data_IF_701387977391
#
_entry.id   IF_701387977391
#
_cell.length_a   1.000
_cell.length_b   1.000
_cell.length_c   1.000
_cell.angle_alpha   90.00
_cell.angle_beta   90.00
_cell.angle_gamma   90.00
#
_symmetry.space_group_name_H-M   'P 1'
#
loop_
_entity.id
_entity.type
_entity.pdbx_description
1 polymer ?
#
# COMPACT_ATOMS: atom_id res chain seq x y z
N UNK A 1 -6.52 -0.49 3.96
CA UNK A 1 -6.36 -0.41 2.18
C UNK A 1 -5.98 -1.53 1.87
N UNK A 2 -6.40 -2.17 0.62
CA UNK A 2 -5.46 -3.21 0.01
C UNK A 2 -4.69 -2.74 -1.21
N UNK A 3 -3.27 -3.21 -1.74
CA UNK A 3 -2.92 -2.53 -2.79
C UNK A 3 -2.82 -4.32 -3.51
N UNK A 4 -2.26 -4.05 -5.04
CA UNK A 4 -2.26 -5.60 -5.25
C UNK A 4 -1.70 -5.02 -7.17
N UNK A 5 -0.79 -5.98 -7.19
CA UNK A 5 -0.28 -5.92 -8.66
C UNK A 5 -0.59 -7.24 -9.30
N UNK A 6 -1.36 -6.91 -10.06
CA UNK A 6 -2.46 -7.91 -11.27
C UNK A 6 -1.56 -9.08 -11.32
N UNK A 7 -1.16 -10.50 -11.43
CA UNK A 7 -0.75 -11.29 -11.82
C UNK A 7 -0.60 -11.40 -13.06
N UNK A 8 -1.36 -11.15 -13.76
CA UNK A 8 -1.53 -11.20 -15.30
C UNK A 8 -1.17 -9.94 -16.17
N UNK A 9 -0.48 -8.86 -15.08
CA UNK A 9 0.48 -7.72 -15.86
C UNK A 9 1.74 -8.51 -15.92
N UNK A 10 2.38 -9.63 -14.92
CA UNK A 10 3.65 -10.07 -15.19
C UNK A 10 4.10 -10.98 -16.40
N UNK A 11 2.73 -10.74 -16.96
CA UNK A 11 2.90 -11.94 -18.83
C UNK A 11 3.54 -11.21 -19.23
N UNK A 12 3.62 -9.35 -19.22
CA UNK A 12 3.63 -8.42 -20.31
C UNK A 12 4.92 -7.91 -19.93
N UNK A 13 5.67 -8.22 -18.85
CA UNK A 13 7.23 -7.70 -18.30
C UNK A 13 8.27 -8.37 -19.49
N UNK A 14 9.35 -7.60 -18.84
CA UNK A 14 10.39 -8.50 -19.91
C UNK A 14 11.03 -9.33 -18.69
N UNK A 15 11.09 -10.51 -19.50
CA UNK A 15 11.92 -11.28 -18.24
C UNK A 15 11.07 -12.11 -17.49
N UNK A 16 9.81 -12.30 -17.57
CA UNK A 16 8.68 -12.88 -16.96
C UNK A 16 8.86 -14.05 -16.32
N UNK A 17 9.84 -14.81 -17.43
CA UNK A 17 9.77 -16.29 -16.68
C UNK A 17 10.82 -16.37 -15.82
N UNK A 18 11.85 -15.60 -15.58
CA UNK A 18 12.49 -15.60 -14.51
C UNK A 18 12.32 -15.15 -13.31
N UNK A 19 11.38 -13.96 -13.90
CA UNK A 19 10.85 -13.33 -12.24
C UNK A 19 9.84 -13.87 -11.53
N UNK A 20 8.73 -14.80 -12.50
CA UNK A 20 7.88 -15.73 -11.80
C UNK A 20 8.60 -16.72 -11.39
N UNK A 21 9.79 -17.44 -11.64
CA UNK A 21 10.24 -18.37 -10.99
C UNK A 21 11.17 -17.49 -10.03
N UNK A 22 11.63 -16.69 -9.26
CA UNK A 22 12.15 -15.97 -8.30
C UNK A 22 10.85 -15.80 -6.96
N UNK A 23 9.90 -15.52 -7.75
CA UNK A 23 8.72 -14.96 -7.01
C UNK A 23 7.87 -16.61 -6.30
N UNK A 24 8.03 -17.19 -7.53
CA UNK A 24 7.79 -18.72 -6.72
C UNK A 24 8.39 -19.05 -5.30
N UNK A 25 9.71 -19.36 -5.72
CA UNK A 25 10.66 -19.58 -4.92
C UNK A 25 10.60 -18.47 -3.37
N UNK A 26 10.08 -17.13 -3.60
CA UNK A 26 9.89 -16.18 -2.61
C UNK A 26 8.60 -16.85 -1.64
N UNK A 27 7.66 -17.92 -2.23
CA UNK A 27 6.09 -18.08 -2.09
C UNK A 27 5.71 -16.02 -1.59
N UNK A 28 5.88 -15.37 -2.93
CA UNK A 28 5.72 -13.92 -2.85
C UNK A 28 3.74 -14.08 -2.88
N UNK A 29 3.41 -12.60 -1.84
CA UNK A 29 2.56 -12.33 -2.40
C UNK A 29 2.14 -11.08 -3.15
N UNK A 30 0.98 -11.37 -4.06
CA UNK A 30 1.01 -10.00 -4.97
C UNK A 30 0.05 -9.27 -4.11
N UNK A 31 -0.42 -9.25 -3.10
CA UNK A 31 -1.74 -8.73 -2.41
C UNK A 31 -1.14 -8.48 -1.08
N UNK A 32 -1.31 -6.85 -0.91
CA UNK A 32 -1.12 -6.21 0.77
C UNK A 32 -2.22 -5.73 1.42
N UNK A 33 -2.79 -6.08 2.46
CA UNK A 33 -3.64 -5.63 3.00
C UNK A 33 -2.90 -4.43 4.20
N UNK A 34 -2.98 -3.18 4.05
CA UNK A 34 -2.18 -1.96 4.74
C UNK A 34 -2.95 -1.42 5.60
N UNK A 35 -3.23 -2.07 6.42
CA UNK A 35 -4.51 -1.12 8.15
C UNK A 35 -3.74 0.58 8.52
N UNK A 36 -4.90 1.52 8.69
CA UNK A 36 -4.81 2.87 8.98
C UNK A 36 -3.04 2.67 10.62
N UNK A 37 -3.13 2.16 11.06
CA UNK A 37 -2.36 1.75 11.77
C UNK A 37 -0.26 1.29 12.01
N UNK A 38 -0.57 0.77 10.56
CA UNK A 38 0.62 1.13 10.23
C UNK A 38 1.46 2.41 10.29
N UNK A 39 0.74 3.45 9.72
CA UNK A 39 1.08 5.00 9.76
C UNK A 39 1.60 5.08 10.57
N UNK A 40 1.27 4.84 12.29
CA UNK A 40 1.06 5.06 13.53
C UNK A 40 3.38 5.02 13.77
N UNK A 41 3.43 3.91 12.60
CA UNK A 41 5.16 3.50 13.12
C UNK A 41 5.91 4.87 11.79
N UNK A 42 5.53 5.21 10.71
CA UNK A 42 5.80 6.05 9.71
C UNK A 42 6.93 7.08 9.61
N UNK A 43 6.81 7.64 8.69
CA UNK A 43 7.31 9.11 8.47
C UNK A 43 6.14 10.46 8.83
N UNK A 44 4.93 9.54 8.86
CA UNK A 44 3.90 11.27 9.01
C UNK A 44 3.11 10.30 10.19
N UNK A 45 3.45 10.14 11.08
CA UNK A 45 2.58 9.73 12.15
C UNK A 45 1.06 10.40 12.43
N UNK A 46 0.39 9.71 12.65
CA UNK A 46 -1.33 11.01 12.63
C UNK A 46 -1.72 11.20 14.32
N UNK A 47 -1.02 10.95 15.19
CA UNK A 47 -1.18 10.96 16.97
C UNK A 47 -2.44 11.15 17.28
N UNK A 48 -2.47 10.51 18.52
CA UNK A 48 -2.71 11.02 19.89
C UNK A 48 -2.27 10.22 21.07
N UNK A 49 -1.04 10.65 21.69
CA UNK A 49 -0.51 10.59 23.23
C UNK A 49 -0.11 9.31 23.83
N UNK A 50 1.10 9.53 24.23
CA UNK A 50 1.32 9.08 25.47
C UNK A 50 1.01 7.44 26.60
N UNK A 51 1.96 6.60 26.00
CA UNK A 51 2.42 5.94 27.32
C UNK A 51 3.74 5.38 27.11
N UNK A 52 4.22 5.24 27.82
CA UNK A 52 5.71 4.07 27.39
C UNK A 52 4.78 2.54 27.85
N UNK A 53 4.43 2.27 26.64
CA UNK A 53 4.97 0.37 26.65
C UNK A 53 5.84 0.50 25.91
N UNK A 54 7.34 -0.23 26.61
CA UNK A 54 8.24 -0.69 25.93
C UNK A 54 8.00 -2.05 25.37
N UNK A 55 6.61 -1.74 24.12
CA UNK A 55 6.15 -2.58 23.11
C UNK A 55 7.13 -2.69 22.15
N UNK A 56 8.31 -3.16 22.43
CA UNK A 56 9.40 -3.84 21.14
C UNK A 56 8.14 -4.07 19.76
N UNK A 57 8.42 -2.79 19.32
CA UNK A 57 8.19 -3.45 17.54
C UNK A 57 9.31 -4.51 17.54
N UNK A 58 8.76 -6.14 17.23
CA UNK A 58 9.74 -6.81 16.69
C UNK A 58 9.95 -6.47 15.42
N UNK A 59 10.74 -5.09 15.13
CA UNK A 59 11.93 -4.94 14.14
C UNK A 59 12.64 -5.59 14.46
N UNK A 60 13.16 -5.87 15.78
CA UNK A 60 14.62 -6.74 15.72
C UNK A 60 14.72 -8.09 15.33
N UNK A 61 14.77 -7.59 14.08
CA UNK A 61 15.10 -8.49 12.35
C UNK A 61 15.82 -7.46 11.60
N UNK A 62 16.77 -6.27 12.11
CA UNK A 62 17.46 -6.24 11.04
C UNK A 62 18.03 -7.60 10.33
N UNK A 63 17.21 -8.26 9.52
CA UNK A 63 17.83 -9.51 8.57
C UNK A 63 19.48 -8.53 8.16
N UNK A 64 20.07 -9.00 8.42
CA UNK A 64 21.50 -9.02 7.42
C UNK A 64 21.14 -9.79 6.15
N UNK A 65 20.52 -8.52 5.30
CA UNK A 65 20.41 -8.77 3.76
C UNK A 65 21.72 -9.20 3.62
N UNK A 66 22.63 -8.33 3.47
CA UNK A 66 23.57 -8.75 3.00
C UNK A 66 24.77 -9.38 3.66
N UNK A 67 25.23 -10.28 2.18
CA UNK A 67 25.80 -11.65 2.86
C UNK A 67 27.19 -10.99 2.09
N UNK A 68 27.59 -10.83 1.01
CA UNK A 68 28.40 -9.81 0.50
C UNK A 68 29.21 -8.58 1.22
N UNK A 69 28.00 -8.36 2.03
CA UNK A 69 28.31 -7.04 2.31
C UNK A 69 28.51 -5.62 1.14
N UNK A 70 28.34 -6.29 0.03
CA UNK A 70 28.61 -5.05 -1.25
C UNK A 70 27.13 -3.59 -1.14
N UNK A 71 25.94 -4.07 -0.15
CA UNK A 71 24.80 -3.51 -0.27
C UNK A 71 24.82 -3.13 1.92
N UNK A 72 24.83 -1.51 1.87
CA UNK A 72 24.64 -1.68 3.23
C UNK A 72 22.96 -1.23 3.16
N UNK A 73 22.74 -1.73 4.53
CA UNK A 73 21.61 -2.02 5.17
C UNK A 73 21.20 -0.54 5.07
N UNK A 74 19.91 0.33 4.35
CA UNK A 74 19.50 1.86 4.32
C UNK A 74 19.04 2.18 6.01
N UNK A 75 19.27 3.48 6.09
CA UNK A 75 19.14 4.15 7.73
C UNK A 75 17.20 4.16 7.61
N UNK A 76 17.02 4.59 6.55
CA UNK A 76 15.41 3.87 6.48
C UNK A 76 14.59 3.15 6.62
N UNK A 77 15.27 1.86 6.71
CA UNK A 77 14.73 0.82 6.81
C UNK A 77 13.47 0.30 8.00
N UNK A 78 14.08 0.97 9.19
CA UNK A 78 13.33 0.94 10.67
C UNK A 78 12.04 2.02 10.73
N UNK A 79 11.89 2.46 9.81
CA UNK A 79 10.34 3.36 9.15
C UNK A 79 9.43 3.09 7.81
N UNK A 80 10.09 2.02 7.58
CA UNK A 80 9.53 1.29 6.70
C UNK A 80 7.91 1.19 6.65
N UNK A 81 7.03 1.54 6.65
CA UNK A 81 5.63 0.89 7.25
C UNK A 81 4.61 -0.06 6.19
N UNK A 82 5.44 -0.46 5.25
CA UNK A 82 5.11 -1.54 4.03
C UNK A 82 5.94 -2.67 4.74
N UNK A 83 5.13 -3.94 4.85
CA UNK A 83 5.17 -5.46 4.92
C UNK A 83 6.29 -5.85 4.05
N UNK A 84 7.63 -6.26 4.55
CA UNK A 84 8.86 -6.81 3.72
C UNK A 84 8.56 -8.34 2.60
N UNK A 85 7.26 -8.67 2.88
CA UNK A 85 7.26 -9.65 1.68
C UNK A 85 6.27 -9.43 0.52
N UNK A 86 5.95 -8.16 1.47
CA UNK A 86 5.22 -7.30 -0.05
C UNK A 86 6.38 -6.67 -1.48
N UNK A 87 7.35 -5.82 -0.45
CA UNK A 87 8.02 -5.34 -1.27
C UNK A 87 9.16 -6.18 -1.40
N UNK A 88 9.49 -7.01 -1.28
CA UNK A 88 10.19 -8.32 -1.87
C UNK A 88 10.00 -9.04 -3.27
N UNK A 89 8.60 -8.56 -3.44
CA UNK A 89 7.60 -9.13 -4.39
C UNK A 89 8.18 -7.93 -4.80
N UNK A 90 8.03 -6.91 -4.81
CA UNK A 90 7.52 -5.76 -5.35
C UNK A 90 9.18 -5.83 -6.23
N UNK A 91 10.51 -5.78 -5.24
CA UNK A 91 11.78 -5.93 -5.69
C UNK A 91 11.91 -6.47 -6.62
N UNK A 92 11.53 -8.30 -6.90
CA UNK A 92 11.88 -8.69 -7.76
C UNK A 92 10.96 -8.73 -9.49
N UNK A 93 9.93 -7.87 -8.68
CA UNK A 93 8.83 -7.48 -10.40
C UNK A 93 9.90 -6.45 -10.83
N UNK A 94 10.13 -5.21 -9.93
CA UNK A 94 10.80 -4.10 -10.60
C UNK A 94 12.37 -4.21 -11.16
N UNK A 95 12.94 -5.40 -11.08
CA UNK A 95 14.01 -5.82 -11.46
C UNK A 95 14.29 -5.10 -12.65
N UNK A 96 15.56 -5.26 -12.87
CA UNK A 96 16.14 -4.54 -14.06
C UNK A 96 16.77 -6.44 -14.82
N UNK A 97 17.29 -6.30 -16.06
CA UNK A 97 18.32 -7.08 -16.96
C UNK A 97 19.28 -7.33 -15.86
N UNK A 98 19.70 -6.48 -16.17
CA UNK A 98 21.06 -6.29 -15.17
C UNK A 98 21.33 -6.90 -13.63
N UNK A 99 20.41 -6.47 -13.06
CA UNK A 99 20.03 -7.10 -11.76
C UNK A 99 19.36 -8.42 -11.69
N UNK A 100 18.46 -8.83 -12.43
CA UNK A 100 18.14 -10.35 -12.42
C UNK A 100 19.81 -11.16 -12.45
N UNK A 101 20.38 -10.92 -13.51
CA UNK A 101 22.03 -11.37 -14.09
C UNK A 101 22.22 -11.46 -12.47
N UNK A 102 23.12 -10.08 -11.96
CA UNK A 102 23.29 -10.53 -10.51
C UNK A 102 22.54 -11.45 -9.37
N UNK A 103 21.38 -11.72 -9.57
CA UNK A 103 21.26 -12.53 -8.58
C UNK A 103 20.81 -13.76 -8.86
N UNK A 104 20.95 -13.85 -10.70
CA UNK A 104 21.54 -15.89 -10.85
C UNK A 104 23.20 -16.12 -10.11
N UNK A 105 23.72 -14.95 -10.17
CA UNK A 105 24.66 -14.99 -10.21
C UNK A 105 25.31 -15.08 -8.40
N UNK A 106 24.69 -14.76 -7.72
CA UNK A 106 24.63 -14.48 -6.60
C UNK A 106 24.42 -16.25 -6.03
N UNK A 107 22.92 -16.51 -6.56
CA UNK A 107 22.69 -17.98 -6.42
C UNK A 107 23.53 -18.94 -6.92
N UNK A 108 24.06 -18.63 -7.62
CA UNK A 108 25.36 -19.90 -8.06
C UNK A 108 26.42 -20.33 -7.14
N UNK A 109 26.69 -18.79 -6.36
CA UNK A 109 27.72 -18.66 -5.44
C UNK A 109 27.30 -19.16 -4.28
N UNK A 110 26.29 -19.11 -3.68
CA UNK A 110 25.18 -19.37 -2.71
C UNK A 110 25.56 -20.92 -2.27
N UNK A 111 24.87 -21.57 -3.42
CA UNK A 111 24.65 -22.77 -3.53
C UNK A 111 25.70 -24.00 -3.52
N UNK A 112 26.80 -23.22 -4.55
CA UNK A 112 28.25 -23.36 -4.94
C UNK A 112 27.53 -24.65 -6.29
N UNK A 113 28.93 -24.67 -6.99
CA UNK A 113 28.66 -26.01 -8.16
C UNK A 113 29.36 -26.97 -7.75
N UNK A 114 29.10 -27.63 -6.47
CA UNK A 114 29.01 -29.09 -5.87
C UNK A 114 28.15 -29.71 -5.32
N UNK A 115 26.96 -29.24 -5.09
CA UNK A 115 25.70 -29.84 -4.59
C UNK A 115 24.46 -29.21 -4.96
N UNK A 116 23.86 -30.22 -5.57
CA UNK A 116 22.63 -29.28 -6.83
C UNK A 116 21.33 -29.29 -5.73
N UNK A 117 21.57 -28.51 -4.85
CA UNK A 117 20.59 -27.76 -3.51
C UNK A 117 19.60 -27.12 -4.43
N UNK A 118 18.43 -26.91 -4.36
CA UNK A 118 17.63 -25.49 -4.59
C UNK A 118 17.72 -24.31 -3.12
N UNK A 119 18.16 -22.91 -4.01
CA UNK A 119 18.21 -21.80 -2.79
C UNK A 119 16.93 -22.03 -1.81
N UNK A 120 16.95 -21.23 -0.86
CA UNK A 120 16.22 -20.96 0.40
C UNK A 120 15.35 -19.68 0.03
N UNK A 121 14.02 -19.76 0.19
CA UNK A 121 12.96 -18.48 -0.26
C UNK A 121 14.21 -17.16 0.54
N UNK A 122 14.70 -17.65 1.49
CA UNK A 122 15.08 -16.50 2.76
C UNK A 122 17.15 -15.64 1.62
N UNK A 123 17.30 -16.79 1.10
CA UNK A 123 18.39 -16.92 0.24
C UNK A 123 18.09 -16.02 -1.13
N UNK A 124 17.07 -16.28 -1.43
CA UNK A 124 16.56 -15.69 -2.75
C UNK A 124 16.11 -14.06 -2.64
N UNK A 125 15.49 -14.07 -1.57
CA UNK A 125 15.10 -12.73 -1.10
C UNK A 125 16.46 -12.00 -0.50
N UNK A 126 17.52 -12.64 -0.20
CA UNK A 126 18.48 -12.03 0.18
C UNK A 126 18.97 -11.49 -1.10
N UNK A 127 19.03 -11.75 -1.86
CA UNK A 127 20.31 -12.26 -3.54
C UNK A 127 19.21 -10.96 -4.26
N UNK A 128 17.98 -11.20 -4.24
CA UNK A 128 17.36 -9.57 -4.67
C UNK A 128 17.64 -8.82 -3.90
N UNK A 129 18.03 -8.75 -2.98
CA UNK A 129 17.81 -7.60 -2.22
C UNK A 129 19.05 -6.98 -2.39
N UNK A 130 20.01 -7.57 -2.60
CA UNK A 130 21.55 -7.28 -2.37
C UNK A 130 21.69 -6.37 -4.19
N UNK A 131 20.96 -7.26 -5.13
CA UNK A 131 20.91 -6.97 -6.32
C UNK A 131 20.29 -6.00 -6.37
N UNK A 132 18.86 -5.45 -6.29
CA UNK A 132 18.50 -4.06 -6.47
C UNK A 132 18.13 -2.97 -5.90
N UNK A 133 18.12 -3.35 -4.23
CA UNK A 133 17.65 -2.65 -3.26
C UNK A 133 16.00 -2.21 -3.08
N UNK A 134 15.84 -1.19 -2.68
CA UNK A 134 14.24 -0.69 -2.74
C UNK A 134 13.84 -0.09 -3.63
N UNK A 135 14.67 1.02 -4.56
CA UNK A 135 14.27 2.05 -5.87
C UNK A 135 13.35 1.59 -6.32
N UNK A 136 13.69 0.36 -7.13
CA UNK A 136 12.74 0.27 -7.70
C UNK A 136 11.32 -0.31 -7.76
N UNK A 137 11.58 -0.74 -5.99
CA UNK A 137 9.89 -1.63 -5.44
C UNK A 137 9.43 -0.18 -5.05
N UNK A 138 9.53 0.41 -4.65
CA UNK A 138 9.40 1.83 -4.13
C UNK A 138 8.79 2.70 -5.35
N UNK A 139 9.19 2.78 -6.52
CA UNK A 139 8.93 3.46 -7.31
C UNK A 139 7.56 2.47 -8.16
N UNK A 140 7.53 0.85 -7.84
CA UNK A 140 6.48 0.78 -8.63
C UNK A 140 5.31 0.78 -7.52
N UNK A 141 5.38 0.86 -6.11
CA UNK A 141 4.34 1.58 -5.02
C UNK A 141 3.64 2.54 -5.31
N UNK A 142 4.95 3.31 -5.50
CA UNK A 142 3.74 4.70 -6.03
C UNK A 142 3.14 4.78 -7.37
N UNK A 143 3.94 3.96 -8.11
CA UNK A 143 2.86 4.33 -9.44
C UNK A 143 1.45 3.02 -8.97
N UNK A 144 1.21 1.75 -8.18
CA UNK A 144 -0.10 1.84 -7.58
C UNK A 144 -0.98 2.03 -7.30
N UNK A 145 -0.03 3.00 -5.80
CA UNK A 145 -1.02 4.10 -5.18
C UNK A 145 -1.63 4.86 -6.19
N UNK A 146 -1.23 5.63 -7.06
CA UNK A 146 -1.26 6.48 -8.11
C UNK A 146 -2.46 6.36 -9.05
N UNK A 147 -1.90 4.85 -9.44
CA UNK A 147 -3.15 3.74 -10.38
C UNK A 147 -4.79 4.02 -9.28
N UNK A 148 -4.34 3.20 -8.19
CA UNK A 148 -5.42 3.37 -7.48
C UNK A 148 -6.08 4.57 -6.88
N UNK A 149 -5.51 5.26 -6.49
CA UNK A 149 -6.14 6.67 -6.56
C UNK A 149 -6.99 7.60 -7.37
N UNK A 150 -6.83 7.20 -8.82
CA UNK A 150 -6.99 7.61 -9.78
C UNK A 150 -8.54 6.95 -10.32
N UNK A 151 -8.19 6.14 -10.24
CA UNK A 151 -9.75 4.59 -10.29
C UNK A 151 -10.46 5.11 -9.57
N UNK A 152 -10.46 5.67 -8.13
CA UNK A 152 -11.10 5.91 -7.02
C UNK A 152 -11.71 7.42 -7.72
N UNK A 153 -10.48 8.26 -7.90
CA UNK A 153 -11.44 9.49 -8.35
C UNK A 153 -12.53 9.63 -9.38
N UNK A 154 -11.73 8.68 -10.35
CA UNK A 154 -12.75 8.37 -11.82
C UNK A 154 -14.25 7.98 -11.64
N UNK A 155 -14.33 6.85 -10.31
CA UNK A 155 -15.53 6.37 -10.22
C UNK A 155 -16.71 7.12 -8.54
N UNK A 156 -15.81 8.28 -8.40
CA UNK A 156 -16.46 8.84 -7.23
C UNK A 156 -16.66 10.63 -7.37
N UNK A 157 -17.38 10.71 -7.79
CA UNK A 157 -17.20 12.60 -8.05
C UNK A 157 -16.16 13.27 -7.01
N UNK A 158 -15.85 14.29 -7.39
CA UNK A 158 -14.48 14.77 -6.54
C UNK A 158 -14.94 14.86 -5.06
N UNK A 159 -13.92 14.90 -4.45
CA UNK A 159 -14.25 14.94 -2.57
C UNK A 159 -14.40 16.19 -2.09
N UNK A 160 -14.61 16.97 -2.70
CA UNK A 160 -15.51 18.63 -1.82
C UNK A 160 -16.90 18.09 -2.42
N UNK A 161 -17.58 17.23 -3.23
CA UNK A 161 -18.87 16.72 -3.33
C UNK A 161 -19.43 15.87 -2.24
N UNK A 162 -18.51 15.05 -1.70
CA UNK A 162 -18.55 14.10 -0.79
C UNK A 162 -18.65 14.94 0.76
N UNK A 163 -17.61 15.61 0.65
CA UNK A 163 -17.89 16.62 1.76
C UNK A 163 -19.25 17.79 1.76
N UNK A 164 -19.62 18.39 0.77
CA UNK A 164 -20.68 18.99 0.30
C UNK A 164 -21.84 18.16 1.26
N UNK A 165 -22.15 17.04 0.22
CA UNK A 165 -23.34 16.30 0.58
C UNK A 165 -23.25 15.92 2.33
N UNK A 166 -22.53 15.67 2.87
CA UNK A 166 -22.06 15.38 4.34
C UNK A 166 -22.31 15.96 5.19
N UNK A 167 -21.88 17.34 5.09
CA UNK A 167 -22.13 19.18 5.63
C UNK A 167 -23.78 19.01 5.61
N UNK A 168 -24.36 18.65 4.57
CA UNK A 168 -25.61 19.37 4.08
C UNK A 168 -26.69 18.03 4.52
N UNK A 169 -26.84 17.38 5.86
CA UNK A 169 -27.71 15.92 6.40
C UNK A 169 -27.86 16.69 7.10
N UNK A 170 -29.16 17.38 7.47
CA UNK A 170 -29.74 17.40 8.86
C UNK A 170 -29.48 15.75 9.82
N UNK A 171 -29.78 15.70 10.74
CA UNK A 171 -29.54 14.69 11.50
C UNK A 171 -31.09 13.79 11.47
N UNK A 172 -31.18 12.99 10.90
CA UNK A 172 -32.27 12.09 10.54
C UNK A 172 -32.64 10.85 11.91
N UNK A 173 -30.90 11.51 12.53
CA UNK A 173 -31.69 10.21 14.02
C UNK A 173 -32.92 10.53 14.80
N UNK A 174 -33.37 11.72 14.60
CA UNK A 174 -34.85 12.03 15.25
C UNK A 174 -36.53 11.40 14.66
N UNK A 175 -35.81 11.02 13.36
CA UNK A 175 -37.35 10.23 12.62
C UNK A 175 -37.52 8.84 12.39
N UNK A 176 -37.02 7.89 12.97
CA UNK A 176 -37.60 6.73 12.79
C UNK A 176 -38.36 6.56 14.20
N UNK A 177 -39.19 7.01 14.77
CA UNK A 177 -40.54 7.37 15.36
C UNK A 177 -41.54 7.86 14.35
N UNK A 178 -41.66 7.89 12.81
CA UNK A 178 -42.81 7.74 12.56
C UNK A 178 -42.88 7.17 10.74
N UNK A 179 -43.56 5.98 11.15
CA UNK A 179 -44.11 4.80 10.29
C UNK A 179 -45.20 5.79 9.93
N UNK A 180 -45.47 6.06 8.37
CA UNK A 180 -46.80 6.89 7.86
C UNK A 180 -46.39 8.05 7.49
N UNK A 181 -45.68 8.61 6.61
CA UNK A 181 -46.17 9.81 6.23
C UNK A 181 -45.59 9.76 4.54
N UNK A 182 -46.84 8.97 3.66
CA UNK A 182 -46.37 9.36 2.52
C UNK A 182 -47.29 10.38 2.07
N UNK A 183 -48.10 11.26 2.79
CA UNK A 183 -48.71 12.55 2.39
C UNK A 183 -48.47 13.42 3.00
N UNK A 184 -46.95 13.88 2.79
CA UNK A 184 -46.46 15.47 3.14
C UNK A 184 -45.55 16.05 1.78
N UNK A 185 -45.84 15.13 0.90
CA UNK A 185 -44.79 15.93 0.12
C UNK A 185 -45.52 17.24 -0.83
N UNK A 186 -47.01 17.68 -0.50
CA UNK A 186 -47.46 18.59 -0.95
C UNK A 186 -47.27 20.01 -0.85
N UNK A 187 -46.65 20.70 0.81
CA UNK A 187 -46.64 21.80 0.86
C UNK A 187 -45.26 22.18 1.22
N UNK A 188 -43.92 22.21 0.33
CA UNK A 188 -42.98 23.25 0.43
C UNK A 188 -42.67 23.40 -0.52
N UNK A 189 -43.23 24.23 -1.61
CA UNK A 189 -42.43 25.19 -2.36
C UNK A 189 -42.82 26.16 -2.47
N UNK A 190 -42.47 27.46 -1.15
CA UNK A 190 -42.57 28.58 -1.03
C UNK A 190 -41.04 29.30 -0.38
N UNK A 191 -40.25 28.70 -0.39
CA UNK A 191 -39.08 29.36 -0.15
C UNK A 191 -38.31 28.40 -0.65
N UNK A 192 -36.87 29.01 -1.18
CA UNK A 192 -35.70 28.65 -2.12
C UNK A 192 -34.74 27.86 -1.51
N UNK A 193 -34.97 27.20 -0.05
CA UNK A 193 -34.28 26.64 0.35
C UNK A 193 -33.53 25.03 -0.01
N UNK A 194 -32.88 24.86 -1.21
CA UNK A 194 -32.71 23.16 -1.34
C UNK A 194 -33.03 22.49 -0.36
N UNK A 195 -33.61 21.35 -1.08
CA UNK A 195 -34.87 20.42 0.08
C UNK A 195 -32.82 19.70 0.61
N UNK A 196 -33.15 19.06 2.16
CA UNK A 196 -32.16 18.95 2.60
C UNK A 196 -32.35 16.61 1.85
N UNK A 197 -31.04 16.96 1.42
CA UNK A 197 -30.88 15.35 0.80
C UNK A 197 -30.82 14.51 1.80
N UNK A 198 -32.12 13.48 2.01
CA UNK A 198 -32.72 12.55 2.87
C UNK A 198 -31.68 11.35 2.22
N UNK A 199 -30.84 10.91 3.05
CA UNK A 199 -30.00 9.88 2.93
C UNK A 199 -30.07 8.40 3.43
N UNK A 200 -30.13 7.54 2.84
CA UNK A 200 -30.59 6.51 3.32
C UNK A 200 -28.78 5.78 4.55
N UNK A 201 -29.27 5.66 5.57
CA UNK A 201 -28.05 4.91 6.57
C UNK A 201 -26.92 4.33 5.35
N UNK A 202 -27.75 3.61 4.49
CA UNK A 202 -26.37 2.91 3.53
C UNK A 202 -25.68 3.72 2.95
N UNK A 203 -26.36 4.54 2.28
CA UNK A 203 -26.16 5.78 1.61
C UNK A 203 -25.05 6.90 1.63
N UNK A 204 -24.92 6.76 3.44
CA UNK A 204 -23.95 7.31 4.04
C UNK A 204 -23.09 6.20 4.29
N UNK A 205 -23.07 5.06 5.03
CA UNK A 205 -22.43 4.43 5.31
C UNK A 205 -20.92 4.49 4.21
N UNK A 206 -21.61 4.41 2.87
CA UNK A 206 -21.14 4.32 1.62
C UNK A 206 -20.20 5.16 1.04
N UNK A 207 -20.71 6.43 1.47
CA UNK A 207 -19.80 7.49 1.50
C UNK A 207 -18.77 8.29 2.35
N UNK A 208 -18.67 7.64 3.87
CA UNK A 208 -17.78 7.75 4.38
C UNK A 208 -16.77 6.75 4.65
N UNK A 209 -17.23 5.19 4.21
CA UNK A 209 -16.07 4.43 3.59
C UNK A 209 -15.26 4.86 2.69
N UNK A 210 -16.15 5.31 1.45
CA UNK A 210 -15.11 5.59 0.19
C UNK A 210 -14.29 6.76 0.75
N UNK A 211 -14.48 8.13 1.27
CA UNK A 211 -13.86 9.50 1.65
C UNK A 211 -12.38 8.68 2.71
N UNK A 212 -13.00 7.78 3.61
CA UNK A 212 -11.92 7.02 4.16
C UNK A 212 -11.22 6.30 3.40
N UNK A 213 -11.51 5.54 2.49
CA UNK A 213 -10.48 4.72 1.91
C UNK A 213 -9.22 5.60 0.70
N UNK A 214 -10.01 6.91 -0.15
CA UNK A 214 -9.11 7.85 -0.71
C UNK A 214 -8.26 8.58 0.76
N UNK A 215 -8.75 8.77 1.45
CA UNK A 215 -8.22 9.71 2.53
C UNK A 215 -6.65 8.47 3.18
N UNK A 216 -7.35 7.30 3.36
CA UNK A 216 -5.92 6.56 3.70
C UNK A 216 -4.77 6.18 2.48
N UNK A 217 -5.16 5.76 0.95
CA UNK A 217 -4.61 6.21 -0.34
C UNK A 217 -3.37 7.04 0.04
N UNK A 218 -3.50 8.19 0.25
CA UNK A 218 -3.35 9.60 0.23
C UNK A 218 -2.19 9.37 1.44
N UNK A 219 -2.80 9.25 2.39
CA UNK A 219 -1.27 8.80 3.56
C UNK A 219 -0.31 7.66 3.27
N UNK A 220 -1.07 6.59 2.87
CA UNK A 220 0.15 5.73 2.33
C UNK A 220 0.65 6.13 0.97
N UNK A 221 0.37 6.50 0.00
CA UNK A 221 1.03 7.73 -0.59
C UNK A 221 2.16 8.32 -0.33
N UNK A 222 1.76 9.00 0.68
CA UNK A 222 3.09 10.41 0.62
C UNK A 222 3.82 9.28 1.42
N UNK A 223 4.01 8.14 2.45
CA UNK A 223 4.62 7.64 2.95
C UNK A 223 5.45 6.88 1.71
N UNK A 224 4.92 6.26 0.95
CA UNK A 224 5.93 5.66 -0.41
C UNK A 224 6.75 6.64 -1.09
N UNK A 225 5.97 7.86 -1.46
CA UNK A 225 6.93 8.89 -1.92
C UNK A 225 8.02 9.25 -1.16
N UNK A 226 8.42 9.21 0.14
CA UNK A 226 9.02 9.94 0.96
C UNK A 226 9.72 8.58 1.49
N UNK A 227 9.19 7.77 1.12
CA UNK A 227 10.47 5.88 1.30
C UNK A 227 11.08 6.23 0.13
N UNK A 228 10.65 6.51 -0.90
CA UNK A 228 11.46 6.30 -2.40
C UNK A 228 12.25 7.47 -2.42
N UNK A 229 12.01 8.60 -1.87
CA UNK A 229 13.09 10.08 -2.14
C UNK A 229 14.50 9.49 -1.03
N UNK A 230 14.26 9.08 0.45
CA UNK A 230 15.39 8.40 0.89
C UNK A 230 16.31 7.06 0.31
N UNK A 231 15.49 6.17 -0.02
CA UNK A 231 16.29 4.97 -1.30
C UNK A 231 16.72 5.59 -2.58
N UNK A 232 16.53 6.77 -3.00
CA UNK A 232 16.98 7.76 -4.01
C UNK A 232 18.24 8.53 -3.42
N UNK A 233 18.46 9.34 -2.53
CA UNK A 233 19.17 9.93 -1.94
C UNK A 233 20.42 8.72 -1.10
N UNK A 234 20.29 7.46 -0.33
CA UNK A 234 20.89 7.30 -0.06
C UNK A 234 22.09 6.21 -0.81
N UNK A 235 21.76 6.23 -2.09
CA UNK A 235 22.42 5.78 -2.87
C UNK A 235 22.72 4.01 -2.55
N UNK A 236 22.14 3.21 -3.64
CA UNK A 236 22.20 1.85 -3.60
C UNK A 236 23.84 1.30 -4.13
#
# INVERSE_FOLDING_TARGET
MQVHYPTEAIHNIPFSDSKMQLLEAQKADMRCLLPKSLLDYGFFPLRSSKNDSNDKFKGDQTHNFSWSGQRKTPSYIHKLVFPDEFLAALRTIAMREDELFKVSSLLEELVGSLVERQPTDSEVRAAVWEACGDSGALQLLVDLLHMKMMDMEESSRTEGHDDELLVNVQDVEGLETHRRCENSLSNLEATGATQPTLMTRNQWSSMVYRQGQKELTRLFLREAEHCLQLSLSEGN
#
